data_IF_117063673095
#
_entry.id   IF_117063673095
#
_cell.length_a   1.000
_cell.length_b   1.000
_cell.length_c   1.000
_cell.angle_alpha   90.00
_cell.angle_beta   90.00
_cell.angle_gamma   90.00
#
_symmetry.space_group_name_H-M   'P 1'
#
loop_
_entity.id
_entity.type
_entity.pdbx_description
1 polymer ?
#
# COMPACT_ATOMS: atom_id res chain seq x y z
N UNK A 1 -39.18 -41.53 -2.44
CA UNK A 1 -38.23 -41.69 -3.38
C UNK A 1 -37.19 -41.05 -3.24
N UNK A 2 -35.98 -41.17 -3.28
CA UNK A 2 -34.79 -42.06 -3.13
C UNK A 2 -33.96 -41.56 -4.12
N UNK A 3 -33.12 -40.94 -3.56
CA UNK A 3 -31.80 -41.92 -3.87
C UNK A 3 -30.79 -41.96 -4.78
N UNK A 4 -29.63 -41.51 -4.67
CA UNK A 4 -28.26 -41.69 -4.83
C UNK A 4 -27.11 -41.61 -6.12
N UNK A 5 -26.71 -41.31 -6.22
CA UNK A 5 -25.19 -41.58 -5.15
C UNK A 5 -24.09 -40.93 -6.14
N UNK A 6 -22.59 -40.34 -5.21
CA UNK A 6 -21.18 -40.64 -5.65
C UNK A 6 -20.49 -39.64 -6.60
N UNK A 7 -20.00 -39.22 -6.29
CA UNK A 7 -18.56 -38.77 -6.16
C UNK A 7 -17.31 -39.89 -6.80
N UNK A 8 -16.11 -39.42 -6.91
CA UNK A 8 -15.37 -38.56 -6.80
C UNK A 8 -13.76 -37.84 -7.60
N UNK A 9 -12.85 -36.83 -7.10
CA UNK A 9 -11.90 -37.28 -6.88
C UNK A 9 -11.05 -35.51 -6.41
N UNK A 10 -10.54 -35.14 -5.09
CA UNK A 10 -9.88 -34.58 -4.59
C UNK A 10 -8.49 -34.02 -5.11
N UNK A 11 -8.06 -32.32 -4.60
CA UNK A 11 -7.14 -32.49 -3.78
C UNK A 11 -6.87 -31.23 -2.91
N UNK A 12 -7.28 -30.96 -1.85
CA UNK A 12 -6.47 -30.42 -0.71
C UNK A 12 -5.98 -28.73 -0.36
N UNK A 13 -6.52 -27.87 0.48
CA UNK A 13 -6.94 -27.62 2.05
C UNK A 13 -5.89 -27.20 2.99
N UNK A 14 -5.87 -26.30 3.77
CA UNK A 14 -5.80 -25.80 5.19
C UNK A 14 -6.68 -24.77 5.90
N UNK A 15 -7.31 -25.78 6.69
CA UNK A 15 -7.51 -25.53 7.81
C UNK A 15 -7.98 -24.28 8.66
N UNK A 16 -9.13 -23.81 9.39
CA UNK A 16 -8.90 -23.25 10.57
C UNK A 16 -9.23 -23.56 12.01
N UNK A 17 -8.94 -23.75 12.89
CA UNK A 17 -8.86 -24.23 14.17
C UNK A 17 -10.08 -23.22 15.14
N UNK A 18 -10.56 -23.92 15.82
CA UNK A 18 -11.15 -23.50 16.79
C UNK A 18 -10.27 -22.93 18.17
N UNK A 19 -10.81 -21.78 18.76
CA UNK A 19 -10.93 -21.12 20.05
C UNK A 19 -11.44 -21.96 20.78
N UNK A 20 -10.44 -22.36 22.31
CA UNK A 20 -10.87 -22.64 23.01
C UNK A 20 -10.26 -21.36 24.57
N UNK A 21 -11.32 -21.17 25.31
CA UNK A 21 -11.23 -20.57 26.71
C UNK A 21 -11.45 -21.21 27.88
N UNK A 22 -10.21 -20.78 28.71
CA UNK A 22 -9.73 -21.41 29.83
C UNK A 22 -8.97 -20.58 30.46
N UNK A 23 -10.52 -19.96 31.21
CA UNK A 23 -9.80 -19.00 32.63
C UNK A 23 -9.18 -20.20 33.90
N UNK A 24 -8.18 -19.38 34.67
CA UNK A 24 -7.21 -19.88 35.62
C UNK A 24 -7.44 -18.99 36.87
N UNK A 25 -8.27 -19.68 38.05
CA UNK A 25 -8.52 -19.42 39.37
C UNK A 25 -7.09 -20.14 40.21
N UNK A 26 -6.33 -19.21 40.35
CA UNK A 26 -5.11 -19.62 41.60
C UNK A 26 -6.08 -19.67 43.49
N UNK A 27 -6.09 -21.12 43.36
CA UNK A 27 -6.65 -21.15 44.96
C UNK A 27 -5.32 -21.40 45.68
N UNK A 28 -5.15 -20.10 46.78
CA UNK A 28 -3.90 -20.38 47.79
C UNK A 28 -4.09 -21.64 48.55
N UNK A 29 -3.12 -22.27 49.18
CA UNK A 29 -2.98 -23.14 50.42
C UNK A 29 -1.74 -23.40 50.94
N UNK A 30 -1.83 -22.88 52.48
CA UNK A 30 -0.48 -23.06 53.17
C UNK A 30 -0.49 -23.87 53.84
N UNK A 31 0.75 -24.37 54.47
CA UNK A 31 1.36 -24.92 56.26
C UNK A 31 2.60 -25.51 55.72
N UNK A 32 3.23 -24.77 56.93
CA UNK A 32 4.36 -25.27 57.81
C UNK A 32 4.93 -26.39 58.36
N UNK A 33 5.89 -25.89 59.14
CA UNK A 33 6.11 -26.78 60.38
C UNK A 33 7.72 -27.81 59.41
N UNK A 34 8.65 -27.63 60.28
CA UNK A 34 9.34 -27.89 61.72
C UNK A 34 10.42 -28.82 61.16
N UNK A 35 11.83 -28.53 62.46
CA UNK A 35 12.91 -29.30 62.63
C UNK A 35 14.51 -28.88 62.85
N UNK A 36 15.07 -28.51 63.81
CA UNK A 36 16.23 -28.31 64.39
C UNK A 36 16.79 -29.97 64.95
N UNK A 37 18.55 -29.34 64.60
CA UNK A 37 19.37 -30.75 65.14
C UNK A 37 21.00 -30.43 64.14
N UNK A 38 21.78 -29.98 65.15
CA UNK A 38 23.37 -29.70 64.85
C UNK A 38 24.18 -30.97 64.24
N UNK A 39 25.92 -30.41 64.13
CA UNK A 39 26.57 -31.35 64.28
C UNK A 39 27.76 -31.04 63.22
N UNK A 40 28.43 -30.45 63.36
CA UNK A 40 29.88 -30.25 63.19
C UNK A 40 30.90 -31.57 62.19
N UNK A 41 31.25 -31.27 60.96
CA UNK A 41 32.37 -31.68 60.71
C UNK A 41 33.37 -31.31 59.56
N UNK A 42 34.30 -30.57 59.65
CA UNK A 42 35.25 -30.16 58.58
C UNK A 42 36.04 -31.11 57.49
N UNK A 43 35.37 -30.97 56.37
CA UNK A 43 36.47 -31.83 55.24
C UNK A 43 36.44 -30.55 54.33
N UNK A 44 37.66 -30.36 54.23
CA UNK A 44 37.94 -29.42 52.92
C UNK A 44 38.07 -30.28 51.76
N UNK A 45 37.40 -29.99 50.70
CA UNK A 45 37.66 -30.70 48.96
C UNK A 45 37.44 -29.67 48.58
N UNK A 46 38.52 -29.87 47.57
CA UNK A 46 38.49 -28.60 46.49
C UNK A 46 37.60 -28.89 45.02
N UNK A 47 37.25 -27.42 44.88
CA UNK A 47 36.24 -26.74 44.11
C UNK A 47 36.86 -26.79 42.68
N UNK A 48 36.73 -27.85 41.83
CA UNK A 48 36.75 -27.98 40.76
C UNK A 48 35.62 -27.33 40.04
N UNK A 49 36.35 -25.84 39.71
CA UNK A 49 35.64 -25.07 38.85
C UNK A 49 35.19 -25.68 37.62
N UNK A 50 33.94 -26.25 37.44
CA UNK A 50 33.34 -26.59 36.22
C UNK A 50 32.59 -25.71 35.51
N UNK A 51 33.45 -24.64 34.74
CA UNK A 51 32.65 -23.68 33.90
C UNK A 51 31.74 -24.40 32.94
N UNK A 52 30.69 -24.55 33.60
CA UNK A 52 29.45 -24.78 32.40
C UNK A 52 29.43 -23.47 32.12
N UNK A 53 29.64 -23.32 30.82
CA UNK A 53 29.57 -22.58 29.47
C UNK A 53 28.12 -22.88 29.54
N UNK A 54 27.30 -21.84 30.11
CA UNK A 54 26.09 -21.49 29.72
C UNK A 54 26.03 -20.87 27.89
N UNK A 55 25.90 -22.07 27.30
CA UNK A 55 25.19 -21.74 26.03
C UNK A 55 24.00 -20.87 26.30
N UNK A 56 23.89 -19.46 25.97
CA UNK A 56 22.40 -19.56 25.85
C UNK A 56 22.02 -19.57 24.77
N UNK A 57 21.53 -20.20 24.47
CA UNK A 57 20.06 -21.05 23.48
C UNK A 57 18.91 -19.49 23.40
N UNK A 58 19.47 -18.39 22.59
CA UNK A 58 18.87 -17.38 22.61
C UNK A 58 17.79 -18.27 21.84
N UNK A 59 16.09 -18.59 22.39
CA UNK A 59 15.47 -19.19 21.51
C UNK A 59 15.10 -18.19 20.64
N UNK A 60 15.68 -18.57 18.84
CA UNK A 60 15.31 -17.83 17.85
C UNK A 60 13.35 -17.78 17.75
N UNK A 61 12.98 -16.54 17.71
CA UNK A 61 11.70 -15.92 17.13
C UNK A 61 11.46 -16.26 16.27
N UNK A 62 10.23 -16.90 15.96
CA UNK A 62 9.50 -16.99 14.58
C UNK A 62 9.61 -16.19 13.87
N UNK A 63 9.88 -16.83 12.19
CA UNK A 63 9.86 -15.78 11.48
C UNK A 63 8.62 -15.08 10.77
N UNK A 64 7.57 -15.89 11.32
CA UNK A 64 6.31 -15.10 11.49
C UNK A 64 5.75 -14.54 12.46
N UNK A 65 6.80 -14.24 13.59
CA UNK A 65 6.24 -13.10 14.36
C UNK A 65 7.39 -12.11 14.60
N UNK A 66 6.31 -11.01 14.99
CA UNK A 66 7.66 -9.86 15.25
C UNK A 66 8.64 -9.44 16.54
N UNK A 67 9.93 -9.64 16.06
CA UNK A 67 10.82 -9.63 17.02
C UNK A 67 11.48 -8.34 17.71
N UNK A 68 11.84 -8.47 18.94
CA UNK A 68 12.21 -7.04 19.54
C UNK A 68 13.86 -6.82 18.28
N UNK A 69 13.69 -4.92 18.46
CA UNK A 69 15.19 -4.86 17.83
C UNK A 69 16.10 -4.81 18.34
N UNK A 70 17.48 -5.26 18.31
CA UNK A 70 18.78 -5.76 19.19
C UNK A 70 19.12 -4.36 18.89
N UNK A 71 20.08 -3.67 19.97
CA UNK A 71 20.38 -2.24 20.46
C UNK A 71 21.09 -2.04 18.95
N UNK A 72 22.25 -3.59 18.78
CA UNK A 72 22.84 -3.12 18.34
C UNK A 72 22.68 -3.59 16.08
N UNK A 73 21.17 -3.36 15.98
CA UNK A 73 20.61 -4.29 14.95
C UNK A 73 21.06 -2.97 13.86
N UNK A 74 21.46 -3.03 12.79
CA UNK A 74 21.48 -2.13 11.30
C UNK A 74 20.89 -2.23 10.60
N UNK A 75 20.17 -1.34 9.98
CA UNK A 75 19.38 -1.26 9.20
C UNK A 75 19.89 -1.57 7.79
N UNK A 76 19.01 -2.45 7.31
CA UNK A 76 19.91 -3.47 6.00
C UNK A 76 20.09 -3.01 4.35
N UNK A 77 19.15 -1.58 4.46
CA UNK A 77 19.38 -0.37 3.45
C UNK A 77 20.42 0.73 3.79
N UNK A 78 19.93 1.17 4.71
CA UNK A 78 21.38 2.27 4.82
C UNK A 78 21.86 2.07 6.04
N UNK A 79 22.63 0.94 6.54
CA UNK A 79 22.95 0.38 7.84
C UNK A 79 23.02 1.83 9.43
N UNK A 80 22.30 2.66 9.15
CA UNK A 80 22.22 3.26 10.75
C UNK A 80 21.44 2.03 11.34
N UNK A 81 21.75 2.59 13.20
CA UNK A 81 21.30 2.01 13.57
C UNK A 81 19.78 1.61 14.60
N UNK A 82 19.03 0.52 13.91
CA UNK A 82 17.61 0.33 13.54
C UNK A 82 17.01 0.63 15.01
N UNK A 83 17.60 0.01 16.35
CA UNK A 83 17.09 0.63 17.68
C UNK A 83 17.11 1.82 17.80
N UNK A 84 17.68 2.90 17.19
CA UNK A 84 17.85 4.51 18.04
C UNK A 84 16.36 4.93 17.22
N UNK A 85 15.65 4.22 16.34
CA UNK A 85 14.52 4.71 15.92
C UNK A 85 13.20 3.98 16.42
N UNK A 86 13.14 3.90 17.30
CA UNK A 86 11.86 3.03 17.87
C UNK A 86 10.41 2.93 17.65
N UNK A 87 10.28 4.54 17.27
CA UNK A 87 8.64 4.44 16.89
C UNK A 87 8.52 4.60 15.33
N UNK A 88 9.82 4.22 14.75
CA UNK A 88 9.69 4.19 13.01
C UNK A 88 10.30 2.89 12.21
N UNK A 89 11.29 2.21 12.96
CA UNK A 89 11.67 1.23 13.19
C UNK A 89 10.94 -0.11 12.42
N UNK A 90 11.47 -1.19 11.39
CA UNK A 90 10.64 -1.95 10.67
C UNK A 90 11.20 -3.21 10.68
N UNK A 91 10.66 -4.20 10.35
CA UNK A 91 11.75 -5.40 10.67
C UNK A 91 10.78 -6.80 9.15
N UNK A 92 11.56 -6.94 8.49
CA UNK A 92 11.04 -7.86 7.43
C UNK A 92 11.92 -9.09 7.58
N UNK A 93 11.34 -10.64 7.31
CA UNK A 93 11.80 -11.94 7.15
C UNK A 93 11.35 -12.54 5.80
N UNK A 94 13.04 -13.49 5.82
CA UNK A 94 13.11 -14.29 4.19
C UNK A 94 13.58 -15.43 4.71
N UNK A 95 12.35 -16.25 4.24
CA UNK A 95 12.96 -18.15 4.07
C UNK A 95 13.79 -18.38 3.37
N UNK A 96 15.36 -18.01 3.79
CA UNK A 96 16.29 -18.30 2.70
C UNK A 96 17.32 -18.51 3.93
N UNK A 97 18.11 -19.40 3.71
CA UNK A 97 19.22 -19.72 4.52
C UNK A 97 19.42 -19.84 6.03
N UNK A 98 18.65 -21.15 6.38
CA UNK A 98 17.76 -21.19 7.51
C UNK A 98 16.94 -20.14 8.38
N UNK A 99 16.45 -19.25 7.58
CA UNK A 99 15.65 -18.13 8.49
C UNK A 99 16.66 -16.82 8.33
N UNK A 100 16.23 -15.44 8.00
CA UNK A 100 17.15 -14.19 7.91
C UNK A 100 16.05 -12.95 8.60
N UNK A 101 16.21 -12.38 9.55
CA UNK A 101 15.61 -11.00 9.38
C UNK A 101 16.55 -9.88 9.12
N UNK A 102 16.04 -9.25 8.46
CA UNK A 102 16.43 -7.74 8.36
C UNK A 102 15.41 -6.92 9.29
N UNK A 103 16.60 -5.96 9.80
CA UNK A 103 16.04 -4.75 10.42
C UNK A 103 16.11 -3.12 9.38
N UNK A 104 15.10 -2.52 9.81
CA UNK A 104 15.23 -1.60 9.14
C UNK A 104 14.85 0.05 9.96
N UNK A 105 16.04 1.30 10.34
CA UNK A 105 15.48 2.22 11.17
C UNK A 105 14.21 2.89 10.67
N UNK A 106 13.03 2.66 9.55
CA UNK A 106 12.01 3.40 9.09
C UNK A 106 11.28 2.38 7.99
N UNK A 107 10.30 2.76 7.90
CA UNK A 107 9.63 1.99 6.74
C UNK A 107 9.89 2.28 5.37
N UNK A 108 10.11 3.45 4.93
CA UNK A 108 10.92 4.00 3.98
C UNK A 108 11.90 2.95 3.45
N UNK A 109 12.49 2.48 4.45
CA UNK A 109 13.94 1.05 4.17
C UNK A 109 13.51 -0.04 4.19
N UNK A 110 12.43 -0.14 4.30
CA UNK A 110 11.49 -1.27 4.37
C UNK A 110 10.62 -1.68 3.27
N UNK A 111 10.34 -0.50 2.50
CA UNK A 111 9.42 -0.72 1.60
C UNK A 111 10.64 -1.13 0.49
N UNK A 112 11.72 -0.09 0.30
CA UNK A 112 12.51 -0.43 -0.37
C UNK A 112 12.98 -1.59 -0.67
N UNK A 113 13.53 -1.94 0.90
CA UNK A 113 13.90 -3.40 0.66
C UNK A 113 12.85 -4.70 0.23
N UNK A 114 11.38 -3.89 0.38
CA UNK A 114 10.65 -5.59 -0.50
C UNK A 114 10.15 -5.14 -1.55
N UNK A 115 10.62 -3.77 -2.25
CA UNK A 115 10.68 -3.64 -3.65
C UNK A 115 11.48 -4.29 -4.51
N UNK A 116 12.97 -4.91 -4.14
CA UNK A 116 13.88 -5.38 -4.66
C UNK A 116 14.60 -6.13 -3.61
N UNK A 117 14.18 -6.87 -2.55
CA UNK A 117 15.03 -7.88 -1.90
C UNK A 117 16.45 -8.38 -3.04
N UNK A 118 16.31 -8.89 -3.89
CA UNK A 118 17.44 -9.35 -4.58
C UNK A 118 18.68 -8.47 -4.75
N UNK A 119 17.71 -7.23 -4.43
CA UNK A 119 19.54 -5.89 -4.80
C UNK A 119 20.29 -5.36 -3.29
N UNK A 120 19.48 -5.99 -2.18
CA UNK A 120 19.97 -5.91 -0.88
C UNK A 120 20.66 -7.59 -0.56
N UNK A 121 20.05 -8.58 -1.07
CA UNK A 121 19.93 -10.09 -0.66
C UNK A 121 20.26 -10.89 -1.50
N UNK A 122 21.63 -11.20 -2.18
CA UNK A 122 21.96 -11.87 -3.20
C UNK A 122 20.91 -13.30 -3.65
N UNK A 123 20.12 -13.45 -4.85
CA UNK A 123 19.80 -14.43 -5.05
C UNK A 123 18.01 -14.83 -4.28
N UNK A 124 17.95 -13.17 -3.69
CA UNK A 124 16.49 -13.32 -3.02
C UNK A 124 14.99 -12.55 -4.01
N UNK A 125 13.91 -12.89 -3.61
CA UNK A 125 12.77 -11.98 -4.40
C UNK A 125 11.69 -12.40 -3.51
N UNK A 126 10.99 -11.34 -3.75
CA UNK A 126 9.08 -10.75 -2.68
C UNK A 126 8.86 -12.37 -2.75
N UNK A 127 9.14 -13.74 -3.34
CA UNK A 127 8.46 -14.61 -2.86
C UNK A 127 9.43 -15.17 -1.44
N UNK A 128 10.22 -15.06 -1.33
CA UNK A 128 11.34 -15.51 0.17
C UNK A 128 10.46 -15.15 1.37
N UNK A 129 10.09 -13.47 1.29
CA UNK A 129 9.40 -13.26 2.15
C UNK A 129 8.35 -13.90 3.19
N UNK A 130 8.22 -14.03 4.32
CA UNK A 130 7.44 -14.64 4.97
C UNK A 130 6.58 -13.77 6.26
N UNK A 131 7.68 -12.87 6.37
CA UNK A 131 6.69 -11.90 7.14
C UNK A 131 7.23 -10.52 7.50
N UNK A 132 6.13 -9.78 7.43
CA UNK A 132 7.41 -7.92 7.61
C UNK A 132 5.88 -7.21 8.46
N UNK A 133 6.53 -6.76 9.37
CA UNK A 133 6.35 -5.59 9.94
C UNK A 133 7.06 -4.07 10.17
N UNK A 134 5.91 -3.34 10.36
CA UNK A 134 6.24 -1.84 10.06
C UNK A 134 5.44 -0.89 11.56
N UNK A 135 5.98 0.12 12.00
CA UNK A 135 5.40 0.87 13.21
C UNK A 135 4.16 1.31 12.05
N UNK A 136 2.80 1.58 13.36
CA UNK A 136 1.90 2.18 12.86
C UNK A 136 1.93 3.49 13.46
N UNK A 137 1.37 3.96 12.88
CA UNK A 137 2.13 5.71 12.31
C UNK A 137 1.30 6.22 13.66
N UNK A 138 0.32 5.54 14.16
CA UNK A 138 -0.37 6.12 15.52
C UNK A 138 0.07 5.71 16.79
N UNK A 139 -0.06 4.65 16.81
CA UNK A 139 0.16 3.66 18.41
C UNK A 139 1.37 3.70 18.67
N UNK A 140 2.43 3.61 17.40
CA UNK A 140 3.62 3.66 17.38
C UNK A 140 4.19 1.95 17.85
N UNK A 141 3.42 0.55 17.99
CA UNK A 141 2.98 -0.82 18.14
C UNK A 141 3.67 -0.98 16.23
N UNK A 142 4.25 -2.48 16.47
CA UNK A 142 4.18 -3.25 15.38
C UNK A 142 2.98 -3.62 15.10
N UNK A 143 2.61 -3.56 13.64
CA UNK A 143 1.87 -4.08 12.90
C UNK A 143 2.32 -4.94 11.81
N UNK A 144 1.35 -6.01 11.09
CA UNK A 144 1.70 -6.58 9.77
C UNK A 144 1.31 -5.96 8.89
N UNK A 145 2.72 -5.61 8.34
CA UNK A 145 3.11 -4.70 7.28
C UNK A 145 2.00 -5.37 5.92
N UNK A 146 2.07 -6.17 5.63
CA UNK A 146 1.55 -7.02 4.46
C UNK A 146 -0.07 -6.73 4.27
N UNK A 147 -0.28 -6.46 5.79
CA UNK A 147 -2.33 -6.55 5.70
C UNK A 147 -2.54 -4.85 6.70
N UNK A 148 -1.20 -4.17 6.33
CA UNK A 148 -1.51 -1.96 7.05
C UNK A 148 -2.14 -1.72 5.56
N UNK A 149 -2.99 -0.26 5.86
CA UNK A 149 -2.98 0.56 5.23
C UNK A 149 -1.51 1.51 5.01
N UNK A 150 -1.15 1.85 3.83
CA UNK A 150 -0.22 2.66 3.56
C UNK A 150 -0.38 3.94 3.22
N UNK A 151 -0.27 4.89 3.54
CA UNK A 151 -0.36 6.30 3.07
C UNK A 151 1.40 7.13 2.38
N UNK A 152 0.98 7.05 1.31
CA UNK A 152 1.79 7.50 0.48
C UNK A 152 2.32 9.25 0.44
N UNK A 153 3.07 9.30 2.02
CA UNK A 153 3.50 10.64 2.39
C UNK A 153 4.48 11.21 1.60
N UNK A 154 4.29 11.87 0.57
CA UNK A 154 5.69 12.35 -0.10
C UNK A 154 6.06 14.09 0.48
N UNK A 155 5.21 14.41 1.29
CA UNK A 155 5.74 15.84 1.99
C UNK A 155 6.62 15.80 3.26
N UNK A 156 7.75 15.57 3.03
CA UNK A 156 8.58 15.21 4.11
C UNK A 156 8.91 15.81 5.36
N UNK A 157 8.45 17.64 5.28
CA UNK A 157 8.34 18.67 6.37
C UNK A 157 6.65 18.16 7.07
N UNK A 158 5.79 17.32 6.48
CA UNK A 158 4.39 17.19 7.07
C UNK A 158 4.85 15.96 8.41
N UNK A 159 5.67 15.15 8.34
CA UNK A 159 6.31 14.23 9.10
C UNK A 159 7.72 14.62 9.83
N UNK A 160 7.71 14.08 10.84
CA UNK A 160 9.29 14.17 11.84
C UNK A 160 9.94 13.17 11.47
N UNK A 161 9.78 12.18 10.35
CA UNK A 161 10.27 11.06 9.99
C UNK A 161 11.80 10.76 9.68
N UNK A 162 12.64 10.09 10.41
CA UNK A 162 13.78 9.62 9.96
C UNK A 162 14.15 9.37 8.73
N UNK A 163 15.09 9.83 7.80
CA UNK A 163 15.53 9.65 6.40
C UNK A 163 14.85 10.06 5.37
N UNK A 164 13.74 11.63 6.08
CA UNK A 164 12.79 12.65 4.89
C UNK A 164 11.88 11.61 5.13
N UNK A 165 11.24 11.49 3.71
CA UNK A 165 10.04 11.18 3.57
C UNK A 165 9.67 9.09 3.81
N UNK A 166 9.19 9.17 4.64
CA UNK A 166 8.51 7.81 4.34
C UNK A 166 7.09 7.60 4.23
N UNK A 167 7.07 6.41 3.82
CA UNK A 167 5.01 5.99 3.73
C UNK A 167 4.86 5.94 5.13
N UNK A 168 3.33 5.56 5.44
CA UNK A 168 2.75 5.63 6.92
C UNK A 168 2.16 4.37 6.94
N UNK A 169 2.35 3.45 7.52
CA UNK A 169 1.85 2.26 7.76
C UNK A 169 0.68 2.77 8.78
N UNK A 170 -0.50 1.90 8.55
CA UNK A 170 -1.56 1.86 9.62
C UNK A 170 -2.40 0.60 9.65
N UNK A 171 -2.67 0.22 10.62
CA UNK A 171 -3.31 -0.98 11.09
C UNK A 171 -4.69 -1.25 10.23
N UNK A 172 -5.54 0.28 10.51
CA UNK A 172 -6.70 0.08 9.94
C UNK A 172 -6.88 1.07 9.10
N UNK A 173 -7.76 0.99 8.04
CA UNK A 173 -8.25 1.87 6.84
C UNK A 173 -8.79 2.96 7.19
N UNK A 174 -9.83 2.88 8.41
CA UNK A 174 -10.21 4.03 9.02
C UNK A 174 -9.26 5.10 9.51
N UNK A 175 -8.20 4.82 10.04
CA UNK A 175 -7.05 5.65 10.49
C UNK A 175 -6.09 6.24 9.81
N UNK A 176 -5.89 5.42 8.32
CA UNK A 176 -5.31 5.85 7.15
C UNK A 176 -5.96 6.54 6.49
N UNK A 177 -7.39 6.73 6.51
CA UNK A 177 -8.38 7.38 6.14
C UNK A 177 -8.36 8.76 6.78
N UNK A 178 -8.61 8.93 8.27
CA UNK A 178 -8.49 9.86 8.97
C UNK A 178 -7.31 10.78 8.77
N UNK A 179 -5.94 10.00 8.44
CA UNK A 179 -4.76 11.09 8.29
C UNK A 179 -4.78 11.68 7.15
N UNK A 180 -5.40 11.17 5.82
CA UNK A 180 -5.88 12.04 4.36
C UNK A 180 -6.63 12.39 4.37
N UNK A 181 -7.83 12.62 5.05
CA UNK A 181 -8.89 13.75 5.44
C UNK A 181 -8.02 15.01 6.02
N UNK A 182 -7.21 14.96 6.70
CA UNK A 182 -6.43 16.08 7.16
C UNK A 182 -5.84 17.01 6.66
N UNK A 183 -5.84 16.54 5.12
CA UNK A 183 -4.91 17.47 3.76
C UNK A 183 -5.65 17.30 2.61
N UNK A 184 -5.87 18.55 2.07
CA UNK A 184 -7.01 18.71 0.91
C UNK A 184 -6.36 17.81 -0.11
N UNK A 185 -4.46 17.79 -0.15
CA UNK A 185 -3.56 17.31 -1.55
C UNK A 185 -3.69 16.05 -1.54
N UNK A 186 -4.37 15.03 -0.24
CA UNK A 186 -4.09 13.68 -0.27
C UNK A 186 -5.71 13.21 -0.37
N UNK A 187 -5.75 12.32 -0.88
CA UNK A 187 -7.06 11.35 -1.33
C UNK A 187 -7.27 10.24 -0.77
N UNK A 188 -8.34 9.03 -0.68
CA UNK A 188 -8.41 7.73 -0.56
C UNK A 188 -7.04 6.71 -1.84
N UNK A 189 -6.69 7.57 -2.44
CA UNK A 189 -5.94 7.11 -4.02
C UNK A 189 -4.92 6.97 -3.24
N UNK A 190 -4.25 7.78 -2.34
CA UNK A 190 -2.98 8.02 -1.77
C UNK A 190 -2.90 6.80 -0.68
N UNK A 191 -3.87 6.03 -0.28
CA UNK A 191 -3.49 4.73 0.38
C UNK A 191 -3.64 3.47 -0.33
N UNK A 192 -2.16 2.81 0.17
CA UNK A 192 -1.99 1.39 -0.81
C UNK A 192 -1.77 0.20 0.11
N UNK A 193 -2.10 -1.29 -0.91
CA UNK A 193 -1.35 -2.39 -0.27
C UNK A 193 0.06 -1.84 -0.29
N UNK A 194 1.04 -3.15 0.91
CA UNK A 194 2.49 -3.15 0.70
C UNK A 194 2.84 -3.86 -0.73
N UNK A 195 1.63 -4.35 -1.65
CA UNK A 195 2.03 -5.31 -2.72
C UNK A 195 2.61 -3.81 -3.87
N UNK A 196 2.12 -2.58 -3.40
CA UNK A 196 1.88 -1.83 -4.44
C UNK A 196 3.20 -1.43 -4.51
N UNK A 197 4.41 -1.55 -3.36
CA UNK A 197 5.70 -0.86 -3.62
C UNK A 197 6.81 -2.01 -4.33
N UNK A 198 6.83 -1.34 -5.70
CA UNK A 198 7.58 -1.63 -6.50
C UNK A 198 9.15 -0.81 -6.78
N UNK A 199 9.91 -0.91 -7.35
CA UNK A 199 11.17 -0.50 -7.77
C UNK A 199 11.20 1.27 -7.80
N UNK A 200 10.44 1.59 -8.84
CA UNK A 200 9.75 3.03 -8.97
C UNK A 200 9.26 3.72 -8.05
N UNK A 201 8.28 2.98 -7.04
CA UNK A 201 7.60 3.67 -6.06
C UNK A 201 8.37 3.77 -5.07
N UNK A 202 9.47 2.75 -4.61
CA UNK A 202 10.18 2.89 -3.40
C UNK A 202 11.42 3.78 -3.78
N UNK A 203 11.56 4.03 -4.66
CA UNK A 203 12.32 5.61 -5.15
C UNK A 203 11.62 6.51 -4.61
N UNK A 204 10.70 7.30 -4.83
CA UNK A 204 10.37 8.35 -3.99
C UNK A 204 10.61 8.46 -2.33
N UNK A 205 10.92 6.99 -1.99
CA UNK A 205 11.38 7.54 -0.66
C UNK A 205 12.68 6.52 -0.44
N UNK A 206 13.53 6.65 -1.08
CA UNK A 206 15.03 5.37 -1.33
C UNK A 206 15.65 5.47 -2.20
N UNK A 207 15.45 6.44 -3.51
CA UNK A 207 16.32 6.59 -4.42
C UNK A 207 17.10 6.54 -4.27
N UNK A 208 18.08 6.90 -3.61
CA UNK A 208 19.91 6.32 -3.28
C UNK A 208 20.15 5.02 -3.26
N UNK A 209 19.14 4.12 -2.58
CA UNK A 209 19.60 3.18 -2.68
C UNK A 209 19.01 1.69 -3.41
N UNK A 210 18.44 1.99 -4.53
CA UNK A 210 17.61 1.51 -5.14
C UNK A 210 18.11 1.67 -6.54
N UNK A 211 17.96 0.55 -7.98
CA UNK A 211 18.66 0.64 -8.97
C UNK A 211 17.82 2.06 -9.54
N UNK A 212 18.31 2.33 -10.77
CA UNK A 212 18.05 3.51 -11.47
C UNK A 212 17.01 2.84 -12.34
N UNK A 213 15.75 3.60 -12.63
CA UNK A 213 14.29 2.62 -13.80
C UNK A 213 14.19 4.05 -14.40
N UNK A 214 13.90 3.64 -16.06
CA UNK A 214 13.39 3.81 -16.88
C UNK A 214 11.22 3.79 -16.61
N UNK A 215 10.95 2.80 -16.05
CA UNK A 215 9.73 2.49 -15.98
C UNK A 215 9.04 3.68 -15.01
N UNK A 216 7.76 4.13 -15.38
CA UNK A 216 7.11 5.31 -14.64
C UNK A 216 6.47 4.18 -13.05
N UNK A 217 6.73 4.87 -12.19
CA UNK A 217 6.00 4.45 -10.86
C UNK A 217 4.49 4.54 -11.24
N UNK A 218 3.71 3.91 -10.25
CA UNK A 218 2.25 4.08 -10.13
C UNK A 218 1.62 5.30 -10.10
N UNK A 219 2.79 6.19 -9.20
CA UNK A 219 2.31 7.45 -8.87
C UNK A 219 2.56 8.12 -10.16
N UNK A 220 3.56 7.88 -11.34
CA UNK A 220 3.72 8.83 -12.35
C UNK A 220 2.87 8.84 -13.46
N UNK A 221 2.57 9.70 -14.75
CA UNK A 221 2.22 9.28 -15.85
C UNK A 221 3.00 8.24 -17.08
N UNK A 222 2.73 7.78 -17.66
CA UNK A 222 3.03 7.03 -18.53
C UNK A 222 3.22 7.51 -20.15
N UNK A 223 3.62 7.00 -20.63
CA UNK A 223 4.03 7.73 -22.44
C UNK A 223 2.74 6.24 -22.52
N UNK A 224 1.64 6.34 -23.22
CA UNK A 224 0.48 6.20 -23.85
C UNK A 224 0.80 5.42 -25.09
N UNK A 225 1.27 3.70 -25.01
CA UNK A 225 1.57 2.93 -25.80
C UNK A 225 0.99 3.32 -27.53
N UNK A 226 0.96 3.68 -28.71
CA UNK A 226 0.61 3.38 -29.88
C UNK A 226 -0.54 1.95 -30.47
N UNK A 227 -0.89 0.91 -29.52
CA UNK A 227 -1.48 -0.08 -30.23
C UNK A 227 -2.23 0.07 -28.58
N UNK A 228 -1.76 0.96 -27.79
CA UNK A 228 -2.92 0.57 -26.92
C UNK A 228 -4.63 0.43 -27.19
N UNK A 229 -5.43 0.24 -26.85
CA UNK A 229 -6.67 0.71 -26.73
C UNK A 229 -7.49 1.18 -25.42
N UNK A 230 -8.24 1.74 -25.91
CA UNK A 230 -9.28 2.72 -24.69
C UNK A 230 -10.25 1.25 -23.90
N UNK A 231 -9.97 1.29 -22.74
CA UNK A 231 -10.71 0.45 -22.01
C UNK A 231 -12.34 0.23 -21.80
N UNK A 232 -12.81 1.64 -22.71
CA UNK A 232 -14.09 2.01 -22.30
C UNK A 232 -14.74 1.57 -23.99
N UNK A 233 -14.01 2.31 -25.00
CA UNK A 233 -14.74 2.25 -26.50
C UNK A 233 -13.19 1.33 -27.43
N UNK A 234 -12.70 1.28 -27.13
CA UNK A 234 -11.24 0.64 -28.24
C UNK A 234 -11.03 2.04 -28.81
N UNK A 235 -10.98 2.54 -29.20
CA UNK A 235 -10.13 3.61 -29.60
C UNK A 235 -9.18 3.33 -29.26
N UNK A 236 -7.75 3.76 -30.30
CA UNK A 236 -6.54 4.58 -29.96
C UNK A 236 -6.00 5.42 -29.26
N UNK A 237 -5.95 5.64 -27.70
CA UNK A 237 -5.80 6.96 -26.75
C UNK A 237 -4.46 7.56 -27.35
N UNK A 238 -3.24 6.93 -28.45
CA UNK A 238 -2.37 7.75 -28.83
C UNK A 238 -2.88 8.68 -29.99
N UNK A 239 -3.46 8.43 -30.29
CA UNK A 239 -4.30 9.43 -31.85
C UNK A 239 -4.99 10.86 -31.25
N UNK A 240 -5.03 10.96 -29.49
CA UNK A 240 -5.98 11.67 -29.03
C UNK A 240 -4.77 12.42 -27.57
N UNK A 241 -3.46 12.76 -28.41
CA UNK A 241 -2.39 13.22 -27.26
C UNK A 241 -2.97 14.26 -26.37
N UNK A 242 -3.87 15.34 -26.91
CA UNK A 242 -4.10 16.58 -26.32
C UNK A 242 -5.16 16.15 -24.79
N UNK A 243 -5.89 14.85 -25.50
CA UNK A 243 -7.41 14.63 -24.60
C UNK A 243 -7.11 13.70 -23.90
N UNK A 244 -6.38 12.33 -24.20
CA UNK A 244 -6.39 11.06 -23.62
C UNK A 244 -5.81 11.42 -22.05
N UNK A 245 -6.52 10.25 -21.51
CA UNK A 245 -6.01 10.49 -20.23
C UNK A 245 -5.76 8.68 -20.18
N UNK A 246 -5.50 8.62 -18.61
CA UNK A 246 -4.87 7.19 -17.79
C UNK A 246 -4.99 6.59 -16.70
N UNK A 247 -5.01 5.65 -15.92
CA UNK A 247 -5.03 5.37 -14.64
C UNK A 247 -4.00 4.34 -14.42
N UNK A 248 -3.55 4.53 -13.12
CA UNK A 248 -2.54 3.33 -12.58
C UNK A 248 -3.36 2.36 -11.28
N UNK A 249 -3.50 1.05 -11.66
CA UNK A 249 -3.46 0.26 -10.45
C UNK A 249 -2.42 -0.15 -9.14
N UNK A 250 -3.00 -0.79 -8.36
CA UNK A 250 -2.22 -1.25 -7.13
C UNK A 250 -0.99 -2.23 -7.49
N UNK A 251 -1.03 -3.05 -8.49
CA UNK A 251 -0.93 -4.24 -9.03
C UNK A 251 0.11 -3.71 -10.45
N UNK A 252 0.26 -2.56 -10.46
CA UNK A 252 1.48 -1.04 -11.16
C UNK A 252 0.56 -1.71 -12.95
N UNK A 253 -0.84 -2.51 -12.81
CA UNK A 253 -1.49 -2.26 -14.67
C UNK A 253 -1.89 -0.76 -14.72
N UNK A 254 -2.02 -0.61 -16.17
CA UNK A 254 -2.69 0.50 -16.60
C UNK A 254 -3.85 0.60 -17.15
N UNK A 255 -5.13 1.13 -17.19
CA UNK A 255 -5.77 1.80 -18.12
C UNK A 255 -5.26 3.07 -18.90
N UNK A 256 -5.93 2.73 -20.35
CA UNK A 256 -5.53 3.99 -21.01
C UNK A 256 -6.63 4.32 -21.60
N UNK A 257 -7.14 5.89 -21.81
CA UNK A 257 -8.40 6.06 -22.38
C UNK A 257 -8.32 6.65 -23.29
N UNK A 258 -9.27 6.97 -24.44
CA UNK A 258 -8.76 8.04 -25.74
C UNK A 258 -9.64 9.91 -25.06
N UNK A 259 -10.66 9.38 -24.01
CA UNK A 259 -10.80 11.21 -23.91
C UNK A 259 -11.09 10.97 -22.39
N UNK A 260 -11.41 11.98 -21.49
CA UNK A 260 -11.58 12.40 -20.13
C UNK A 260 -13.08 11.87 -19.70
N UNK A 261 -14.09 11.75 -20.61
CA UNK A 261 -14.92 11.30 -20.40
C UNK A 261 -15.36 9.33 -20.14
N UNK A 262 -14.34 8.67 -21.20
CA UNK A 262 -14.02 7.82 -20.66
C UNK A 262 -13.02 7.30 -20.05
N UNK A 263 -12.34 7.98 -19.04
CA UNK A 263 -11.68 7.54 -18.50
C UNK A 263 -12.69 8.19 -16.91
N UNK A 264 -13.47 9.26 -16.80
CA UNK A 264 -14.15 9.78 -15.65
C UNK A 264 -15.46 8.15 -15.42
N UNK A 265 -16.12 7.57 -16.86
CA UNK A 265 -17.03 6.67 -16.62
C UNK A 265 -16.50 5.36 -16.10
N UNK A 266 -15.39 4.87 -16.80
CA UNK A 266 -14.28 3.88 -15.94
C UNK A 266 -14.14 3.80 -14.99
N UNK A 267 -13.50 5.27 -13.94
CA UNK A 267 -13.70 5.37 -12.98
C UNK A 267 -14.37 5.15 -11.91
N UNK A 268 -15.95 6.09 -12.11
CA UNK A 268 -16.93 6.09 -11.70
C UNK A 268 -17.96 3.80 -11.55
N UNK A 269 -17.35 3.67 -12.40
CA UNK A 269 -17.82 2.09 -12.09
C UNK A 269 -16.86 1.29 -13.09
N UNK A 270 -15.38 0.90 -12.41
CA UNK A 270 -14.26 -0.07 -13.49
C UNK A 270 -14.64 -1.31 -13.11
N UNK A 271 -15.32 -1.91 -12.99
CA UNK A 271 -16.50 -3.99 -12.87
C UNK A 271 -17.28 -3.88 -14.12
N UNK A 272 -17.88 -2.70 -14.56
CA UNK A 272 -18.50 -2.83 -15.46
C UNK A 272 -17.36 -2.86 -16.86
N UNK A 273 -16.72 -2.32 -17.06
CA UNK A 273 -15.74 -2.03 -17.65
C UNK A 273 -14.39 -3.47 -17.59
N UNK A 274 -14.16 -4.10 -16.65
CA UNK A 274 -13.31 -5.14 -16.07
C UNK A 274 -13.79 -5.25 -14.98
N UNK A 275 -14.67 -6.81 -14.82
CA UNK A 275 -15.22 -7.56 -14.26
C UNK A 275 -13.93 -8.11 -12.66
N UNK A 276 -12.55 -7.74 -12.79
CA UNK A 276 -11.55 -8.07 -11.83
C UNK A 276 -11.06 -6.40 -10.90
N UNK A 277 -11.70 -5.35 -11.92
CA UNK A 277 -10.82 -4.23 -11.25
C UNK A 277 -12.15 -3.69 -10.15
N UNK A 278 -11.77 -2.88 -9.18
CA UNK A 278 -12.39 -2.04 -8.16
C UNK A 278 -11.82 -0.52 -8.55
N UNK A 279 -12.78 0.18 -7.91
CA UNK A 279 -12.12 1.63 -8.11
C UNK A 279 -11.26 1.90 -6.62
N UNK A 280 -11.47 0.86 -5.65
CA UNK A 280 -10.21 1.18 -4.79
C UNK A 280 -8.90 0.41 -5.03
N UNK A 281 -8.76 0.19 -6.42
CA UNK A 281 -7.66 -0.48 -6.36
C UNK A 281 -6.92 0.67 -7.51
N UNK A 282 -7.35 1.73 -7.76
CA UNK A 282 -6.85 2.90 -8.57
C UNK A 282 -5.93 3.45 -7.42
N UNK A 283 -4.52 3.99 -7.85
CA UNK A 283 -3.63 4.82 -7.10
C UNK A 283 -3.29 6.21 -7.75
N UNK A 284 -3.53 6.42 -9.12
CA UNK A 284 -3.33 7.58 -10.26
C UNK A 284 -3.99 7.35 -11.41
N UNK A 285 -4.25 8.70 -11.59
CA UNK A 285 -5.12 8.71 -12.25
C UNK A 285 -5.03 10.19 -13.44
N UNK A 286 -4.34 10.43 -14.34
CA UNK A 286 -4.35 11.32 -15.28
C UNK A 286 -4.53 11.62 -16.61
N UNK A 287 -5.09 13.46 -16.80
CA UNK A 287 -5.74 13.81 -17.52
C UNK A 287 -5.06 15.06 -18.65
N UNK A 288 -5.13 15.36 -19.82
CA UNK A 288 -4.96 16.47 -19.44
C UNK A 288 -5.72 17.87 -19.31
N UNK A 289 -5.05 19.01 -18.97
CA UNK A 289 -6.03 20.57 -18.62
C UNK A 289 -6.73 20.71 -20.06
N UNK A 290 -7.73 21.19 -20.15
CA UNK A 290 -8.32 21.26 -21.27
C UNK A 290 -7.66 22.67 -21.88
N UNK A 291 -7.40 23.91 -20.90
CA UNK A 291 -6.90 25.37 -21.57
C UNK A 291 -5.36 25.22 -21.59
N UNK A 292 -4.73 24.46 -21.40
CA UNK A 292 -3.36 24.22 -20.99
C UNK A 292 -2.75 23.66 -22.38
N UNK A 293 -3.49 21.91 -22.24
CA UNK A 293 -3.02 21.13 -22.89
C UNK A 293 -2.02 20.15 -21.97
N UNK A 294 -1.26 20.17 -20.75
CA UNK A 294 -0.48 20.17 -20.29
C UNK A 294 -1.07 18.60 -19.50
N UNK A 295 -0.17 17.69 -18.95
CA UNK A 295 -0.79 16.76 -18.46
C UNK A 295 -0.63 17.58 -16.72
N UNK A 296 -2.22 16.42 -16.22
CA UNK A 296 -2.54 17.14 -15.02
C UNK A 296 -2.93 15.72 -13.77
N UNK A 297 -2.79 16.21 -13.15
CA UNK A 297 -3.16 15.12 -11.57
C UNK A 297 -4.83 15.39 -11.99
N UNK A 298 -5.27 14.08 -12.36
CA UNK A 298 -7.04 13.92 -12.45
C UNK A 298 -7.76 13.88 -11.35
N UNK A 299 -6.96 13.72 -10.37
CA UNK A 299 -7.97 13.06 -8.88
C UNK A 299 -7.79 14.52 -8.11
N UNK A 300 -6.84 15.35 -8.59
CA UNK A 300 -7.22 16.52 -7.90
C UNK A 300 -7.82 17.91 -8.76
N UNK A 301 -8.29 17.14 -10.02
CA UNK A 301 -8.71 18.33 -10.77
C UNK A 301 -10.06 18.83 -10.46
N UNK A 302 -10.55 19.88 -11.52
CA UNK A 302 -11.58 20.13 -11.72
C UNK A 302 -12.42 20.01 -12.90
N UNK A 303 -13.43 19.23 -12.84
CA UNK A 303 -14.21 18.51 -13.68
C UNK A 303 -15.35 19.88 -14.16
N UNK A 304 -15.46 20.22 -15.35
CA UNK A 304 -16.94 20.84 -15.68
C UNK A 304 -17.72 20.02 -16.33
N UNK A 305 -19.03 19.78 -15.73
CA UNK A 305 -20.07 19.14 -16.48
C UNK A 305 -20.72 19.66 -17.82
N UNK A 306 -19.51 19.61 -18.72
CA UNK A 306 -20.74 19.85 -20.14
C UNK A 306 -21.50 18.61 -20.22
N UNK A 307 -22.73 18.92 -20.56
CA UNK A 307 -23.53 17.71 -21.08
C UNK A 307 -24.13 17.66 -22.24
N UNK A 308 -24.00 18.74 -23.24
CA UNK A 308 -24.65 18.96 -24.17
C UNK A 308 -23.21 18.64 -25.90
N UNK A 309 -22.08 18.06 -25.24
CA UNK A 309 -21.01 18.31 -26.29
C UNK A 309 -20.96 19.33 -27.54
N UNK A 310 -21.30 20.12 -27.29
CA UNK A 310 -21.49 21.60 -27.81
C UNK A 310 -20.40 22.14 -27.60
N UNK A 311 -19.10 22.50 -28.59
CA UNK A 311 -18.38 24.12 -28.13
C UNK A 311 -17.30 23.73 -27.55
N UNK A 312 -17.22 22.26 -27.37
CA UNK A 312 -15.65 21.25 -26.60
C UNK A 312 -14.83 20.76 -27.60
N UNK A 313 -13.99 20.90 -27.90
CA UNK A 313 -13.18 20.26 -28.66
C UNK A 313 -12.29 19.26 -27.96
N UNK A 314 -12.69 18.11 -27.49
CA UNK A 314 -13.08 16.62 -26.90
C UNK A 314 -13.40 15.81 -27.85
N UNK A 315 -12.64 14.27 -28.10
CA UNK A 315 -13.16 13.39 -28.86
C UNK A 315 -14.36 13.22 -28.40
N UNK A 316 -15.33 12.12 -28.81
CA UNK A 316 -15.96 11.42 -28.14
C UNK A 316 -17.44 12.41 -27.93
N UNK A 317 -17.76 13.19 -28.50
CA UNK A 317 -18.47 14.24 -28.16
C UNK A 317 -19.03 14.59 -26.60
N UNK A 318 -19.97 14.22 -25.82
CA UNK A 318 -19.64 14.75 -24.44
C UNK A 318 -18.77 14.41 -23.59
N UNK A 319 -18.20 15.21 -23.07
CA UNK A 319 -17.13 15.01 -22.14
C UNK A 319 -17.08 15.70 -20.47
N UNK A 320 -16.62 15.71 -19.54
CA UNK A 320 -16.49 16.60 -18.29
C UNK A 320 -15.25 17.21 -19.28
N UNK A 321 -15.16 18.34 -18.52
CA UNK A 321 -13.96 19.11 -18.63
C UNK A 321 -12.59 19.12 -17.69
N UNK A 322 -11.76 18.75 -18.17
CA UNK A 322 -10.89 18.90 -16.89
C UNK A 322 -9.44 20.09 -16.54
N UNK A 323 -9.91 20.52 -15.58
CA UNK A 323 -8.91 21.55 -15.53
C UNK A 323 -8.31 21.57 -14.12
N UNK A 324 -7.06 21.75 -14.04
CA UNK A 324 -5.88 21.94 -12.98
C UNK A 324 -6.50 22.94 -11.82
N UNK A 325 -6.81 23.98 -12.56
CA UNK A 325 -7.31 24.47 -11.03
C UNK A 325 -8.95 24.73 -11.11
N UNK A 326 -8.88 25.09 -10.43
CA UNK A 326 -11.06 25.56 -10.08
C UNK A 326 -11.19 26.75 -10.33
N UNK A 327 -10.27 28.11 -10.39
CA UNK A 327 -11.02 28.77 -10.71
C UNK A 327 -11.50 28.60 -12.76
N UNK A 328 -10.48 28.15 -12.71
CA UNK A 328 -10.11 28.26 -14.62
C UNK A 328 -11.58 27.24 -14.90
N UNK A 329 -11.97 25.94 -14.07
CA UNK A 329 -12.80 25.31 -14.28
C UNK A 329 -14.13 26.27 -14.06
N UNK A 330 -14.10 27.10 -13.48
CA UNK A 330 -15.46 28.37 -12.83
C UNK A 330 -15.66 28.91 -14.01
N UNK A 331 -14.35 29.76 -14.59
CA UNK A 331 -14.68 30.75 -15.42
C UNK A 331 -15.11 30.46 -16.83
N UNK A 332 -14.65 28.64 -17.10
CA UNK A 332 -15.41 27.71 -18.34
C UNK A 332 -16.29 27.54 -18.16
N UNK A 333 -16.88 27.02 -16.99
CA UNK A 333 -18.24 26.81 -17.14
C UNK A 333 -19.22 28.76 -17.21
N UNK A 334 -18.72 29.20 -16.26
CA UNK A 334 -19.61 30.69 -16.86
C UNK A 334 -19.73 31.13 -18.21
N UNK A 335 -18.75 31.17 -18.97
CA UNK A 335 -18.58 30.81 -20.29
C UNK A 335 -19.18 30.40 -21.75
N UNK A 336 -19.83 29.16 -20.59
CA UNK A 336 -20.66 28.26 -21.21
C UNK A 336 -22.01 28.13 -21.02
N UNK A 337 -22.73 28.83 -20.54
CA UNK A 337 -23.60 29.45 -20.07
C UNK A 337 -24.15 27.88 -18.42
N UNK A 338 -23.07 27.78 -17.97
CA UNK A 338 -22.75 26.70 -16.81
C UNK A 338 -22.93 27.23 -15.28
N UNK A 339 -22.71 26.80 -14.53
CA UNK A 339 -22.45 27.47 -13.26
C UNK A 339 -20.79 26.31 -11.94
N UNK A 340 -20.94 27.13 -11.09
CA UNK A 340 -20.18 26.49 -10.26
C UNK A 340 -20.51 25.09 -9.64
N UNK A 341 -22.11 24.54 -9.53
CA UNK A 341 -22.42 23.81 -9.49
C UNK A 341 -22.26 22.79 -10.37
N UNK A 342 -22.08 23.00 -11.47
CA UNK A 342 -21.71 22.14 -12.57
C UNK A 342 -19.74 21.51 -12.55
N UNK A 343 -19.20 22.29 -11.42
CA UNK A 343 -17.92 22.09 -11.35
C UNK A 343 -17.81 20.68 -10.06
N UNK A 344 -17.31 20.00 -10.85
CA UNK A 344 -16.58 18.65 -9.29
C UNK A 344 -15.84 17.88 -9.40
N UNK A 345 -15.36 17.29 -8.60
CA UNK A 345 -13.99 17.09 -8.65
C UNK A 345 -14.26 15.16 -8.86
N UNK A 346 -13.35 14.75 -9.08
CA UNK A 346 -13.29 13.23 -9.81
C UNK A 346 -14.16 12.12 -8.84
N UNK A 347 -13.62 12.17 -7.54
CA UNK A 347 -14.30 11.64 -6.48
C UNK A 347 -15.81 11.52 -6.81
N UNK A 348 -16.42 12.62 -7.40
CA UNK A 348 -18.27 12.63 -7.40
C UNK A 348 -18.19 11.81 -8.65
N UNK A 349 -17.51 11.53 -9.67
CA UNK A 349 -17.77 10.68 -10.37
C UNK A 349 -18.87 9.14 -10.21
N UNK A 350 -19.52 8.66 -10.19
CA UNK A 350 -20.54 7.27 -10.16
C UNK A 350 -20.78 6.62 -11.29
N UNK A 351 -21.65 5.58 -11.17
CA UNK A 351 -22.64 4.74 -12.05
C UNK A 351 -23.52 5.67 -12.87
N UNK A 352 -24.38 7.00 -11.93
CA UNK A 352 -25.02 7.94 -12.62
C UNK A 352 -24.42 8.42 -13.82
N UNK A 353 -23.05 9.34 -13.30
CA UNK A 353 -22.45 9.98 -14.15
C UNK A 353 -21.67 9.57 -15.64
N UNK A 354 -21.36 8.17 -15.27
CA UNK A 354 -20.68 7.34 -16.15
C UNK A 354 -21.79 6.92 -17.24
N UNK A 355 -22.76 6.63 -16.77
CA UNK A 355 -24.04 6.36 -18.36
C UNK A 355 -24.43 7.85 -18.82
N UNK A 356 -24.82 8.78 -18.13
CA UNK A 356 -25.16 10.47 -19.06
C UNK A 356 -24.09 10.36 -20.23
N UNK A 357 -22.13 10.20 -19.55
CA UNK A 357 -21.43 10.39 -20.54
C UNK A 357 -20.68 9.04 -21.63
N UNK A 358 -21.49 7.81 -21.01
CA UNK A 358 -21.33 6.88 -22.22
C UNK A 358 -22.12 5.86 -22.02
N UNK A 359 -23.36 6.14 -21.83
CA UNK A 359 -24.49 5.03 -21.75
C UNK A 359 -24.47 4.10 -23.14
N UNK A 360 -23.85 4.11 -24.48
CA UNK A 360 -24.21 3.23 -25.27
C UNK A 360 -22.82 1.77 -24.91
N UNK A 361 -22.42 2.17 -24.06
CA UNK A 361 -21.08 1.16 -23.19
C UNK A 361 -21.55 0.63 -22.08
N UNK A 362 -22.75 0.41 -21.91
CA UNK A 362 -23.96 0.24 -20.46
C UNK A 362 -24.69 -0.39 -21.34
N UNK A 363 -25.59 -0.62 -22.26
CA UNK A 363 -25.96 -0.89 -23.29
C UNK A 363 -26.20 -2.87 -23.51
#
# INVERSE_FOLDING_TARGET
>A
MSEDDSDPTRRVSRRLVLTATASAVGVSLAGCLGGDGGGEETTTTEEATTTTEATTTTEQVSLEEPAEVPEDARCAVCNMMAAKYPEWNAQLTLDVDDGQRAHFCSPGCMTAFYADPGHFVDGTSQEDIVGAWARDYDSKELVDATSANWVLELMADRIDAPMMRNPLAFESADAAQSYVDEYDDLTKHDVVGLATFDVPLGRYFRAKFLPETEEPSVLDAAEVPDDAECAVCQMMPAKFPDANAQLSFEDGERAYFCSPGCMTSYYGVPSHFDEERAQDDIVGVWAHDYGTKEQLDAVQASYVLEMTGEDIDLPMMKNPVPFAKSEDAVAFAEDHDLTEEDVIGLLSFDEELAKKYRMKQFS
#
